data_IF_046082913297
#
_entry.id   IF_046082913297
#
_cell.length_a   1.000
_cell.length_b   1.000
_cell.length_c   1.000
_cell.angle_alpha   90.00
_cell.angle_beta   90.00
_cell.angle_gamma   90.00
#
_symmetry.space_group_name_H-M   'P 1'
#
loop_
_entity.id
_entity.type
_entity.pdbx_description
1 polymer ?
#
# COMPACT_ATOMS: atom_id res chain seq x y z
N UNK A 1 18.25 9.36 -41.98
CA UNK A 1 18.20 9.77 -40.49
C UNK A 1 17.18 8.65 -39.68
N UNK A 2 17.46 7.86 -38.92
CA UNK A 2 16.79 6.48 -38.04
C UNK A 2 16.12 7.48 -36.95
N UNK A 3 14.71 7.37 -37.22
CA UNK A 3 14.25 8.26 -35.72
C UNK A 3 14.08 7.47 -34.70
N UNK A 4 14.78 7.19 -33.49
CA UNK A 4 14.72 6.29 -32.13
C UNK A 4 13.21 6.38 -31.92
N UNK A 5 12.54 5.40 -32.00
CA UNK A 5 11.17 5.40 -30.81
C UNK A 5 11.71 5.14 -29.96
N UNK A 6 11.30 6.03 -28.61
CA UNK A 6 11.49 5.89 -27.46
C UNK A 6 10.99 4.68 -26.81
N UNK A 7 10.94 3.52 -26.35
CA UNK A 7 9.99 3.02 -25.34
C UNK A 7 9.74 3.44 -24.53
N UNK A 8 8.00 3.30 -24.51
CA UNK A 8 7.13 3.64 -23.78
C UNK A 8 7.83 1.95 -22.75
N UNK A 9 8.06 2.88 -21.52
CA UNK A 9 8.34 2.03 -20.15
C UNK A 9 6.88 1.00 -20.09
N UNK A 10 6.37 0.43 -20.37
CA UNK A 10 5.30 -0.78 -19.58
C UNK A 10 5.42 -0.46 -18.17
N UNK A 11 4.84 0.58 -17.79
CA UNK A 11 4.38 0.45 -16.54
C UNK A 11 4.26 -1.25 -15.94
N UNK A 12 4.92 -1.94 -14.81
CA UNK A 12 5.00 -3.36 -14.52
C UNK A 12 3.26 -3.77 -14.08
N UNK A 13 2.71 -4.47 -15.17
CA UNK A 13 1.25 -4.65 -14.38
C UNK A 13 1.41 -5.91 -13.46
N UNK A 14 1.10 -5.99 -12.12
CA UNK A 14 0.81 -6.32 -11.04
C UNK A 14 -0.49 -7.08 -10.68
N UNK A 15 -0.26 -8.48 -11.57
CA UNK A 15 -1.71 -8.96 -10.75
C UNK A 15 -1.96 -9.88 -10.31
N UNK A 16 -3.12 -10.45 -9.17
CA UNK A 16 -3.06 -11.47 -7.91
C UNK A 16 -4.19 -12.17 -8.35
N UNK A 17 -4.46 -13.06 -8.08
CA UNK A 17 -5.84 -13.88 -7.81
C UNK A 17 -6.35 -14.53 -6.53
N UNK A 18 -7.17 -14.43 -5.96
CA UNK A 18 -7.67 -14.82 -4.87
C UNK A 18 -9.25 -14.74 -3.85
N UNK A 19 -9.86 -15.58 -3.75
CA UNK A 19 -10.96 -15.40 -2.80
C UNK A 19 -11.01 -14.73 -1.08
N UNK A 20 -11.36 -13.53 -1.69
CA UNK A 20 -10.47 -13.00 0.43
C UNK A 20 -11.68 -12.66 0.90
N UNK A 21 -13.16 -12.80 0.18
CA UNK A 21 -14.28 -12.64 1.22
C UNK A 21 -14.86 -14.30 1.07
N UNK A 22 -14.20 -15.33 0.66
CA UNK A 22 -14.59 -16.51 1.15
C UNK A 22 -15.75 -17.30 0.46
N UNK A 23 -16.39 -16.70 -0.74
CA UNK A 23 -17.42 -16.73 -1.13
C UNK A 23 -17.28 -17.88 -2.02
N UNK A 24 -16.29 -18.49 -2.41
CA UNK A 24 -15.60 -19.57 -3.35
C UNK A 24 -15.67 -19.09 -4.91
N UNK A 25 -15.82 -17.55 -5.15
CA UNK A 25 -15.40 -17.03 -6.61
C UNK A 25 -14.04 -16.56 -6.34
N UNK A 26 -13.65 -16.40 -7.25
CA UNK A 26 -12.29 -15.36 -7.50
C UNK A 26 -12.51 -14.25 -8.03
N UNK A 27 -11.83 -13.06 -6.91
CA UNK A 27 -11.05 -11.97 -7.39
C UNK A 27 -9.92 -11.76 -7.99
N UNK A 28 -9.99 -11.05 -8.64
CA UNK A 28 -8.37 -10.45 -9.74
C UNK A 28 -8.06 -9.07 -8.76
N UNK A 29 -7.06 -8.59 -8.64
CA UNK A 29 -6.30 -7.61 -8.09
C UNK A 29 -5.12 -7.31 -8.79
N UNK A 30 -5.72 -6.12 -9.82
CA UNK A 30 -4.92 -5.82 -10.89
C UNK A 30 -4.38 -4.68 -10.36
N UNK A 31 -3.12 -3.72 -10.54
CA UNK A 31 -2.28 -2.56 -10.56
C UNK A 31 -1.78 -2.32 -11.85
N UNK A 32 -2.43 -1.27 -12.34
CA UNK A 32 -1.47 -1.34 -14.01
C UNK A 32 -1.45 0.62 -13.75
N UNK A 33 -0.80 1.17 -14.36
CA UNK A 33 -0.49 2.77 -14.27
C UNK A 33 -1.19 3.25 -12.64
N UNK A 34 -0.18 3.03 -11.99
CA UNK A 34 -0.73 3.11 -10.36
C UNK A 34 -2.68 3.10 -10.29
N UNK A 35 -2.87 2.82 -10.62
CA UNK A 35 -4.31 2.53 -10.16
C UNK A 35 -4.79 0.92 -9.85
N UNK A 36 -5.04 0.57 -8.50
CA UNK A 36 -5.19 -0.67 -8.00
C UNK A 36 -7.27 -0.70 -8.43
N UNK A 37 -7.59 -2.14 -9.04
CA UNK A 37 -8.84 -2.62 -9.40
C UNK A 37 -8.99 -3.70 -8.96
N UNK A 38 -10.15 -4.18 -8.26
CA UNK A 38 -10.32 -5.26 -7.74
C UNK A 38 -11.71 -5.80 -8.76
N UNK A 39 -11.35 -7.10 -9.21
CA UNK A 39 -13.02 -7.49 -10.33
C UNK A 39 -13.18 -8.96 -9.61
N UNK A 40 -14.18 -9.32 -9.95
CA UNK A 40 -14.94 -10.55 -10.01
C UNK A 40 -15.70 -11.03 -11.16
N UNK A 41 -14.82 -11.57 -12.14
CA UNK A 41 -15.21 -12.37 -13.13
C UNK A 41 -15.65 -10.48 -14.34
N UNK A 42 -16.56 -9.83 -14.78
CA UNK A 42 -17.01 -8.74 -15.46
C UNK A 42 -17.22 -7.58 -14.41
N UNK A 43 -17.43 -7.92 -13.18
CA UNK A 43 -18.40 -6.92 -12.35
C UNK A 43 -16.50 -6.50 -11.82
N UNK A 44 -16.68 -5.07 -11.77
CA UNK A 44 -15.71 -4.12 -10.95
C UNK A 44 -15.99 -4.37 -9.61
N UNK A 45 -15.72 -4.35 -8.34
CA UNK A 45 -15.51 -4.40 -6.93
C UNK A 45 -15.33 -3.28 -6.58
N UNK A 46 -14.07 -3.01 -6.83
CA UNK A 46 -13.52 -1.28 -6.40
C UNK A 46 -12.42 -1.17 -6.73
N UNK A 47 -12.30 0.33 -7.22
CA UNK A 47 -10.83 1.07 -7.51
C UNK A 47 -10.25 1.76 -6.83
N UNK A 48 -9.10 2.24 -6.85
CA UNK A 48 -8.18 3.21 -6.08
C UNK A 48 -8.62 4.11 -6.50
N UNK A 49 -9.13 5.36 -5.37
CA UNK A 49 -9.09 7.03 -5.61
C UNK A 49 -8.21 7.34 -6.61
N UNK A 50 -8.62 8.28 -7.54
CA UNK A 50 -8.10 8.73 -8.98
C UNK A 50 -6.69 10.11 -8.39
N UNK A 51 -7.29 10.79 -7.29
CA UNK A 51 -6.16 11.13 -6.57
C UNK A 51 -5.00 10.18 -5.95
N UNK A 52 -4.80 9.33 -5.73
CA UNK A 52 -3.70 8.02 -5.02
C UNK A 52 -3.24 7.58 -6.12
N UNK A 53 -1.71 7.54 -5.87
CA UNK A 53 -0.68 6.65 -6.80
C UNK A 53 -0.50 5.65 -6.27
N UNK A 54 -0.69 4.09 -6.44
CA UNK A 54 -0.90 3.11 -5.84
C UNK A 54 0.53 2.64 -6.15
N UNK A 55 1.61 2.62 -5.41
CA UNK A 55 3.37 1.75 -5.85
C UNK A 55 3.09 0.27 -6.04
N UNK A 56 2.78 -0.28 -4.48
CA UNK A 56 2.75 -2.08 -4.15
C UNK A 56 1.42 -2.40 -3.50
N UNK A 57 1.04 -3.63 -3.84
CA UNK A 57 0.00 -4.28 -2.87
C UNK A 57 0.25 -5.69 -2.55
N UNK A 58 0.17 -5.99 -1.60
CA UNK A 58 0.09 -7.72 -1.04
C UNK A 58 -1.15 -8.41 -0.70
N UNK A 59 -1.48 -9.68 -0.28
CA UNK A 59 -2.29 -10.40 0.37
C UNK A 59 -1.74 -10.98 1.04
N UNK A 60 -2.30 -10.91 2.94
CA UNK A 60 -1.60 -11.55 3.86
C UNK A 60 -3.12 -10.96 4.85
N UNK A 61 -2.77 -12.26 5.76
CA UNK A 61 -3.39 -12.03 6.93
C UNK A 61 -2.34 -11.26 8.17
N UNK A 62 -2.40 -10.03 7.62
CA UNK A 62 -1.42 -9.01 7.96
C UNK A 62 -1.90 -8.67 9.58
N UNK A 63 -3.10 -8.52 9.98
CA UNK A 63 -3.86 -8.65 11.22
C UNK A 63 -3.95 -9.49 11.85
N UNK A 64 -3.51 -10.84 11.57
CA UNK A 64 -3.34 -11.72 12.39
C UNK A 64 -5.13 -12.69 13.14
N UNK A 65 -6.12 -12.40 12.00
CA UNK A 65 -7.69 -12.63 12.98
C UNK A 65 -7.74 -13.71 11.75
N UNK A 66 -6.70 -14.07 11.25
CA UNK A 66 -7.48 -15.43 10.28
C UNK A 66 -7.98 -15.17 8.88
N UNK A 67 -8.41 -13.70 8.26
CA UNK A 67 -8.87 -13.34 7.15
C UNK A 67 -7.98 -12.45 6.43
N UNK A 68 -7.50 -13.00 5.14
CA UNK A 68 -6.39 -12.49 4.33
C UNK A 68 -6.96 -11.00 3.99
N UNK A 69 -6.30 -9.52 4.26
CA UNK A 69 -6.53 -8.43 3.64
C UNK A 69 -5.54 -8.41 2.60
N UNK A 70 -6.25 -7.10 2.05
CA UNK A 70 -5.46 -6.27 1.04
C UNK A 70 -4.43 -5.46 1.93
N UNK A 71 -3.10 -5.24 1.75
CA UNK A 71 -1.85 -4.29 2.04
C UNK A 71 -1.19 -3.39 0.64
N UNK A 72 -1.70 -2.39 0.49
CA UNK A 72 -1.22 -1.03 -0.04
C UNK A 72 -0.45 -0.20 0.38
N UNK A 73 0.34 0.06 -0.53
CA UNK A 73 1.44 1.46 -0.19
C UNK A 73 1.02 2.19 -1.84
N UNK A 74 0.48 3.74 -1.35
CA UNK A 74 -0.17 4.25 -2.15
C UNK A 74 0.75 5.90 -1.81
N UNK A 75 0.92 6.74 -2.27
CA UNK A 75 0.58 8.31 -2.46
C UNK A 75 -0.06 9.20 -2.44
N UNK A 76 -0.45 9.79 -1.65
CA UNK A 76 -1.66 10.72 -1.61
C UNK A 76 -1.41 12.06 -1.05
N UNK A 77 -2.32 13.43 -1.33
CA UNK A 77 -2.48 14.55 -0.43
C UNK A 77 -2.77 14.01 0.86
N UNK A 78 -2.37 14.08 2.10
CA UNK A 78 -2.87 14.66 3.20
C UNK A 78 -3.09 13.46 3.91
N UNK A 79 -3.42 13.28 5.40
CA UNK A 79 -3.40 12.52 5.88
C UNK A 79 -4.95 11.94 6.49
N UNK A 80 -5.98 12.66 6.76
CA UNK A 80 -7.14 12.73 7.05
C UNK A 80 -8.65 12.86 6.43
N UNK A 81 -8.26 13.15 4.98
CA UNK A 81 -9.32 13.09 3.93
C UNK A 81 -9.78 14.38 4.72
N UNK A 82 -11.30 14.47 4.47
CA UNK A 82 -12.87 15.35 4.51
C UNK A 82 -13.14 15.07 6.38
N UNK A 83 -12.37 14.21 7.33
CA UNK A 83 -12.94 14.36 8.16
C UNK A 83 -11.59 14.55 9.25
N UNK A 84 -11.73 15.82 9.71
CA UNK A 84 -10.20 15.81 10.34
C UNK A 84 -10.45 15.84 11.98
N UNK A 85 -9.20 15.59 12.53
CA UNK A 85 -9.27 15.41 14.09
C UNK A 85 -9.07 16.80 14.70
N UNK A 86 -10.03 17.38 16.02
CA UNK A 86 -10.63 18.48 16.13
C UNK A 86 -8.89 19.80 16.58
N UNK A 87 -7.80 18.52 17.05
CA UNK A 87 -6.70 18.92 17.44
C UNK A 87 -5.82 19.64 16.07
N UNK A 88 -6.10 19.15 14.99
CA UNK A 88 -5.37 19.66 14.02
C UNK A 88 -6.14 20.79 13.59
N UNK A 89 -4.98 22.01 13.73
CA UNK A 89 -5.46 23.03 13.38
C UNK A 89 -5.01 23.85 12.10
N UNK A 90 -3.80 23.30 11.23
CA UNK A 90 -3.21 23.03 9.50
C UNK A 90 -3.87 22.33 8.97
N UNK A 91 -3.98 22.81 7.51
CA UNK A 91 -4.14 21.76 6.83
C UNK A 91 -2.88 20.88 6.22
N UNK A 92 -3.98 19.23 6.57
CA UNK A 92 -2.26 18.21 5.84
C UNK A 92 -2.32 18.25 4.32
N UNK A 93 -1.51 20.03 3.92
CA UNK A 93 -1.70 19.58 2.21
C UNK A 93 -0.03 18.37 1.40
N UNK A 94 1.05 17.91 2.57
CA UNK A 94 1.97 17.28 2.53
C UNK A 94 1.29 15.30 0.71
N UNK A 95 2.11 15.81 0.26
CA UNK A 95 1.82 14.51 -0.89
C UNK A 95 3.26 13.42 -0.71
N UNK A 96 2.38 12.46 0.58
CA UNK A 96 3.54 11.84 0.54
C UNK A 96 3.15 10.18 0.75
N UNK A 97 4.14 9.28 1.12
CA UNK A 97 3.49 7.78 1.42
C UNK A 97 2.87 7.20 2.18
N UNK A 98 2.08 6.28 1.93
CA UNK A 98 1.22 5.88 3.43
C UNK A 98 0.87 4.50 2.92
N UNK A 99 0.34 3.13 4.02
CA UNK A 99 0.47 2.19 4.05
C UNK A 99 -1.45 1.88 4.82
N UNK A 100 -2.43 1.46 3.67
CA UNK A 100 -3.41 1.23 4.26
C UNK A 100 -3.55 -0.26 4.28
N UNK A 101 -4.76 -0.73 5.32
CA UNK A 101 -5.22 -1.90 4.78
C UNK A 101 -6.36 -2.64 5.20
N UNK A 102 -6.97 -3.32 3.92
CA UNK A 102 -8.25 -3.28 3.18
C UNK A 102 -9.11 -4.76 3.54
N UNK A 103 -9.94 -5.21 3.91
CA UNK A 103 -10.29 -6.20 4.02
C UNK A 103 -11.72 -6.38 3.22
N UNK A 104 -11.58 -6.98 1.90
CA UNK A 104 -13.35 -7.63 1.18
C UNK A 104 -13.98 -8.61 2.13
N UNK A 105 -15.30 -8.21 1.90
CA UNK A 105 -16.27 -8.50 2.68
C UNK A 105 -17.41 -8.87 1.78
N UNK A 106 -18.20 -9.75 1.49
CA UNK A 106 -19.70 -9.58 0.98
C UNK A 106 -19.62 -8.72 -0.12
N UNK A 107 -18.07 -8.95 -0.76
CA UNK A 107 -18.03 -8.29 -2.22
C UNK A 107 -18.31 -6.56 -2.26
N UNK A 108 -17.45 -6.03 -0.69
CA UNK A 108 -17.50 -4.65 -0.33
C UNK A 108 -16.37 -4.53 0.38
N UNK A 109 -15.47 -3.71 -0.80
CA UNK A 109 -14.01 -3.05 -0.15
C UNK A 109 -14.42 -2.40 1.37
N UNK A 110 -13.73 -2.72 3.08
CA UNK A 110 -14.05 -2.30 3.96
C UNK A 110 -12.70 -1.99 4.61
N UNK A 111 -12.18 -0.72 4.65
CA UNK A 111 -11.03 -0.24 5.67
C UNK A 111 -10.99 -1.44 6.90
N UNK A 112 -9.67 -1.63 6.67
CA UNK A 112 -9.26 -2.32 8.44
C UNK A 112 -8.85 -1.30 9.09
N UNK A 113 -7.71 -0.50 8.27
CA UNK A 113 -6.95 0.36 9.03
C UNK A 113 -6.04 1.46 8.27
N UNK A 114 -5.68 2.40 8.21
CA UNK A 114 -5.23 3.54 7.63
C UNK A 114 -4.09 4.05 8.20
N UNK A 115 -2.60 4.32 7.71
CA UNK A 115 -1.76 5.20 8.54
C UNK A 115 -1.93 6.69 8.12
N UNK A 116 -1.35 7.76 8.87
CA UNK A 116 -0.94 8.78 8.41
C UNK A 116 0.04 8.87 7.43
N UNK A 117 0.86 9.89 7.19
CA UNK A 117 1.71 9.71 6.37
C UNK A 117 2.88 9.22 6.91
N UNK A 118 3.81 8.12 6.48
CA UNK A 118 5.03 7.43 6.86
C UNK A 118 6.01 8.26 6.91
N UNK A 119 6.61 7.66 8.19
CA UNK A 119 8.52 8.46 8.06
C UNK A 119 9.33 8.18 6.98
N UNK A 120 9.33 7.01 6.64
CA UNK A 120 9.92 6.85 5.14
C UNK A 120 8.51 6.06 4.11
N UNK A 121 9.14 6.30 3.09
CA UNK A 121 8.51 5.68 1.86
C UNK A 121 9.07 4.09 1.30
N UNK A 122 7.64 3.64 1.59
CA UNK A 122 7.61 1.99 1.00
C UNK A 122 8.27 1.55 0.08
N UNK A 123 9.39 1.38 -0.94
CA UNK A 123 9.73 0.64 -1.37
C UNK A 123 9.33 -0.56 -2.00
N UNK A 124 8.76 -1.78 -1.18
CA UNK A 124 8.48 -3.15 -1.40
C UNK A 124 8.03 -3.44 -0.23
N UNK A 125 6.93 -4.11 0.06
CA UNK A 125 6.42 -4.71 1.04
C UNK A 125 6.07 -6.75 0.84
N UNK A 126 6.25 -7.32 2.06
CA UNK A 126 5.90 -8.61 1.55
C UNK A 126 5.31 -9.13 3.24
N UNK A 127 4.24 -9.97 3.49
CA UNK A 127 4.06 -10.79 4.48
C UNK A 127 4.12 -11.93 4.57
N UNK A 128 4.64 -12.26 5.48
CA UNK A 128 5.37 -13.58 6.43
C UNK A 128 5.60 -13.77 7.75
N UNK A 129 5.37 -15.04 8.10
CA UNK A 129 5.70 -15.07 9.64
C UNK A 129 8.08 -15.27 9.22
N UNK A 130 7.96 -14.75 10.21
CA UNK A 130 9.67 -14.88 10.13
C UNK A 130 10.25 -15.55 10.89
N UNK A 131 10.08 -15.22 12.39
CA UNK A 131 10.36 -16.11 13.43
C UNK A 131 9.26 -16.93 13.60
N UNK A 132 8.45 -18.00 12.83
CA UNK A 132 8.08 -19.52 13.39
C UNK A 132 6.91 -19.59 14.43
N UNK A 133 6.39 -18.16 14.74
CA UNK A 133 5.38 -18.13 15.68
C UNK A 133 4.02 -18.32 15.52
N UNK A 134 3.94 -18.26 14.22
CA UNK A 134 2.41 -18.69 13.76
C UNK A 134 1.79 -17.29 13.49
N UNK A 135 2.57 -16.18 13.35
CA UNK A 135 1.68 -14.91 13.46
C UNK A 135 2.49 -14.26 12.23
N UNK A 136 2.32 -13.77 11.87
CA UNK A 136 2.76 -12.83 9.95
C UNK A 136 2.92 -11.17 10.42
N UNK A 137 4.27 -10.98 10.02
CA UNK A 137 4.93 -9.82 10.25
C UNK A 137 4.90 -9.25 8.79
N UNK A 138 4.78 -8.21 8.79
CA UNK A 138 5.44 -7.02 7.81
C UNK A 138 6.01 -6.59 7.28
N UNK A 139 7.36 -7.17 6.19
CA UNK A 139 8.25 -7.12 6.14
C UNK A 139 8.64 -6.20 5.08
N UNK A 140 9.55 -4.67 5.43
CA UNK A 140 8.96 -3.84 3.87
C UNK A 140 10.67 -2.86 4.11
N UNK A 141 10.54 -2.94 2.48
CA UNK A 141 11.76 -1.99 2.32
C UNK A 141 11.49 -0.95 2.45
N UNK A 142 12.09 0.01 2.98
CA UNK A 142 12.31 2.10 3.18
C UNK A 142 13.15 2.46 2.96
N UNK A 143 12.90 3.51 2.09
CA UNK A 143 13.40 4.37 1.05
C UNK A 143 13.76 5.47 1.81
N UNK A 144 13.55 6.43 1.57
CA UNK A 144 14.35 7.82 1.46
C UNK A 144 13.24 8.94 0.87
N UNK A 145 12.64 9.75 1.67
CA UNK A 145 12.07 10.77 0.44
C UNK A 145 12.99 11.78 0.27
N UNK A 146 13.07 12.37 -0.87
CA UNK A 146 13.49 13.59 -1.52
C UNK A 146 12.37 14.99 -1.95
N UNK A 147 12.16 15.79 -1.16
CA UNK A 147 11.50 17.02 -1.56
C UNK A 147 11.57 17.30 -3.22
N UNK A 148 10.83 18.06 -3.77
CA UNK A 148 10.64 18.56 -4.51
C UNK A 148 10.35 19.56 -5.09
N UNK A 149 9.28 20.04 -4.68
CA UNK A 149 8.73 21.46 -4.09
C UNK A 149 7.75 21.55 -3.34
N UNK A 150 7.70 22.67 -2.85
CA UNK A 150 6.12 23.06 -1.64
C UNK A 150 6.19 21.77 -0.34
N UNK A 151 5.09 20.99 -0.41
CA UNK A 151 5.07 20.00 0.65
C UNK A 151 5.17 18.52 -0.32
N UNK A 152 5.45 18.62 -1.49
CA UNK A 152 5.34 17.91 -2.32
C UNK A 152 6.93 16.65 -2.36
N UNK A 153 6.76 15.07 -2.23
CA UNK A 153 8.16 14.36 -1.55
C UNK A 153 7.93 13.07 -3.06
N UNK A 154 8.66 12.27 -3.22
CA UNK A 154 9.54 11.65 -4.00
C UNK A 154 10.01 10.49 -3.52
N UNK A 155 10.39 9.21 -4.25
CA UNK A 155 11.17 8.21 -3.42
C UNK A 155 12.44 8.70 -3.98
N UNK A 156 13.73 9.12 -2.84
CA UNK A 156 15.13 9.05 -4.03
C UNK A 156 15.24 7.67 -4.28
N UNK A 157 15.60 7.91 -5.44
CA UNK A 157 16.18 6.72 -6.27
C UNK A 157 17.16 6.23 -5.92
N UNK A 158 18.24 6.97 -5.56
CA UNK A 158 19.66 6.91 -5.16
C UNK A 158 19.87 6.58 -3.09
N UNK A 159 19.02 6.96 -2.96
CA UNK A 159 19.19 6.60 -1.53
C UNK A 159 19.40 5.05 -0.93
N UNK A 160 19.94 4.53 0.17
CA UNK A 160 20.09 3.46 0.69
C UNK A 160 18.43 3.05 0.79
N UNK A 161 18.10 1.83 0.30
CA UNK A 161 17.18 1.75 1.28
C UNK A 161 16.63 0.42 2.58
N UNK A 162 16.39 0.46 3.65
CA UNK A 162 16.44 -0.48 4.96
C UNK A 162 15.73 -1.34 5.02
N UNK A 163 15.52 -2.76 5.38
CA UNK A 163 14.58 -3.38 5.67
C UNK A 163 14.38 -3.35 7.17
N UNK A 164 12.74 -3.19 6.95
CA UNK A 164 12.50 -3.30 8.42
C UNK A 164 11.31 -4.18 8.38
N UNK A 165 11.04 -4.69 9.96
CA UNK A 165 10.08 -5.47 10.19
C UNK A 165 8.98 -5.68 11.24
N UNK A 166 7.90 -5.32 10.66
CA UNK A 166 6.61 -4.60 11.49
C UNK A 166 5.26 -5.58 11.65
N UNK A 167 4.90 -5.69 13.23
CA UNK A 167 4.33 -6.24 13.59
C UNK A 167 2.50 -5.61 13.78
N UNK A 168 1.58 -6.13 13.69
CA UNK A 168 0.33 -5.57 14.32
C UNK A 168 -0.10 -5.52 15.32
N UNK A 169 -0.27 -4.69 16.06
CA UNK A 169 -0.38 -4.77 17.43
C UNK A 169 -1.96 -3.69 17.95
N UNK A 170 -3.07 -4.60 17.54
CA UNK A 170 -4.60 -3.89 17.76
C UNK A 170 -4.73 -2.70 16.89
N UNK A 171 -3.91 -1.54 17.52
CA UNK A 171 -4.26 -0.55 16.36
C UNK A 171 -3.49 0.12 15.55
N UNK A 172 -2.40 -0.76 15.00
CA UNK A 172 -1.69 -0.64 13.67
C UNK A 172 -0.76 -1.11 13.85
N UNK A 173 0.85 -0.93 13.15
CA UNK A 173 2.15 -1.41 13.19
C UNK A 173 3.06 -1.13 13.84
N UNK A 174 3.22 -1.59 14.58
CA UNK A 174 4.62 -1.22 15.20
C UNK A 174 6.18 -2.05 14.80
N UNK A 175 7.39 -1.39 14.35
CA UNK A 175 8.58 -1.43 14.96
C UNK A 175 8.65 -2.47 15.09
N UNK A 176 9.34 -4.16 14.80
CA UNK A 176 10.00 -4.62 16.01
C UNK A 176 11.50 -5.10 15.51
N UNK A 177 11.74 -5.18 14.09
CA UNK A 177 13.39 -5.03 13.78
C UNK A 177 13.98 -4.19 12.39
N UNK A 178 14.94 -3.56 12.58
CA UNK A 178 15.50 -3.17 11.41
C UNK A 178 16.87 -3.67 11.50
N UNK A 179 16.80 -3.68 9.70
CA UNK A 179 18.54 -4.19 9.73
C UNK A 179 18.85 -3.08 8.35
N UNK A 180 20.10 -2.48 8.36
CA UNK A 180 20.92 -1.29 7.65
C UNK A 180 21.51 -2.41 6.68
#
# INVERSE_FOLDING_TARGET
MVIGLFSESEDPVTRISADLDRDGMTEEYLLIDHCLTIREGEKDLWQSPGDWRVDNFVLGDVNNDGTVNLVISLWKTGSFGTVKPFWQTVEDVGYKNHLFVYRLKDKVMKQVWCSSDLDCPIVSLTVQDIDEDDLFELIVEEGKYRKITGERYTLDRFAQVQTTVWRWDEWGFRLVSSKI
#
